data_IF_686769241080
#
_entry.id   IF_686769241080
#
_cell.length_a   1.000
_cell.length_b   1.000
_cell.length_c   1.000
_cell.angle_alpha   90.00
_cell.angle_beta   90.00
_cell.angle_gamma   90.00
#
_symmetry.space_group_name_H-M   'P 1'
#
loop_
_entity.id
_entity.type
_entity.pdbx_description
1 polymer ?
#
# COMPACT_ATOMS: atom_id res chain seq x y z
N UNK A 1 -31.47 -7.38 -3.06
CA UNK A 1 -29.61 -7.54 -3.31
C UNK A 1 -29.03 -6.58 -3.19
N UNK A 2 -29.27 -5.22 -3.13
CA UNK A 2 -28.49 -4.00 -2.71
C UNK A 2 -28.81 -4.28 -1.16
N UNK A 3 -29.23 -4.30 -0.43
CA UNK A 3 -29.33 -4.74 0.82
C UNK A 3 -28.41 -5.95 1.56
N UNK A 4 -27.80 -6.95 0.77
CA UNK A 4 -27.11 -7.97 0.89
C UNK A 4 -25.57 -7.32 0.71
N UNK A 5 -25.56 -6.97 -0.54
CA UNK A 5 -24.07 -6.23 -0.95
C UNK A 5 -23.71 -5.52 0.07
N UNK A 6 -24.44 -4.50 0.63
CA UNK A 6 -24.41 -3.33 1.39
C UNK A 6 -23.76 -3.91 2.64
N UNK A 7 -24.54 -4.73 2.84
CA UNK A 7 -24.37 -5.55 4.88
C UNK A 7 -22.57 -6.04 4.04
N UNK A 8 -22.50 -6.92 3.66
CA UNK A 8 -21.07 -7.67 2.82
C UNK A 8 -19.87 -6.57 3.05
N UNK A 9 -20.14 -5.45 2.69
CA UNK A 9 -19.21 -4.20 2.39
C UNK A 9 -18.98 -3.80 3.75
N UNK A 10 -19.93 -3.45 4.84
CA UNK A 10 -20.03 -2.84 5.69
C UNK A 10 -19.15 -4.02 6.89
N UNK A 11 -19.27 -5.05 6.52
CA UNK A 11 -18.43 -6.32 7.38
C UNK A 11 -17.39 -6.67 7.23
N UNK A 12 -16.60 -6.40 5.99
CA UNK A 12 -15.27 -6.46 5.39
C UNK A 12 -14.76 -5.06 5.90
N UNK A 13 -15.41 -3.50 6.14
CA UNK A 13 -14.99 -2.64 6.52
C UNK A 13 -14.09 -2.70 8.27
N UNK A 14 -15.74 -3.26 8.68
CA UNK A 14 -15.68 -4.08 9.93
C UNK A 14 -13.76 -4.51 10.15
N UNK A 15 -13.57 -5.97 9.87
CA UNK A 15 -12.63 -6.37 9.74
C UNK A 15 -11.62 -5.54 9.40
N UNK A 16 -11.40 -4.50 8.41
CA UNK A 16 -10.03 -3.87 8.40
C UNK A 16 -10.01 -2.71 9.24
N UNK A 17 -10.90 -2.35 9.95
CA UNK A 17 -10.88 -1.41 10.94
C UNK A 17 -10.43 -2.20 12.37
N UNK A 18 -10.99 -3.56 12.38
CA UNK A 18 -10.26 -4.16 13.76
C UNK A 18 -8.76 -4.79 13.26
N UNK A 19 -8.45 -4.77 12.38
CA UNK A 19 -7.26 -4.99 11.90
C UNK A 19 -6.27 -3.78 12.18
N UNK A 20 -6.66 -2.79 11.82
CA UNK A 20 -6.29 -1.56 11.99
C UNK A 20 -6.00 -1.21 13.57
N UNK A 21 -7.26 -1.64 14.60
CA UNK A 21 -7.38 -0.86 15.70
C UNK A 21 -6.65 -2.22 16.69
N UNK A 22 -6.13 -3.40 15.95
CA UNK A 22 -5.44 -3.85 16.57
C UNK A 22 -3.82 -3.76 16.54
N UNK A 23 -3.66 -3.21 15.51
CA UNK A 23 -2.25 -2.85 15.02
C UNK A 23 -1.86 -1.06 15.55
N UNK A 24 -2.60 -0.49 15.72
CA UNK A 24 -2.32 0.35 16.55
C UNK A 24 -2.45 0.51 17.95
N UNK A 25 -3.07 -0.75 18.54
CA UNK A 25 -2.74 -1.04 19.89
C UNK A 25 -1.36 -2.22 20.86
N UNK A 26 -1.03 -2.65 19.46
CA UNK A 26 0.04 -3.50 19.04
C UNK A 26 1.14 -2.16 19.09
N UNK A 27 1.22 -1.52 18.54
CA UNK A 27 2.11 -0.41 18.37
C UNK A 27 2.25 0.65 19.63
N UNK A 28 1.21 0.74 20.00
CA UNK A 28 0.35 1.72 20.89
C UNK A 28 0.53 3.56 20.10
N UNK A 29 0.12 3.32 19.28
CA UNK A 29 -0.58 4.12 18.34
C UNK A 29 -1.14 5.21 18.69
N UNK A 30 -2.03 4.71 19.34
CA UNK A 30 -3.68 5.01 20.10
C UNK A 30 -2.69 6.46 21.29
N UNK A 31 -1.52 6.23 21.97
CA UNK A 31 -0.80 6.79 22.64
C UNK A 31 0.32 8.14 21.92
N UNK A 32 0.28 8.29 20.81
CA UNK A 32 1.13 9.39 20.04
C UNK A 32 -0.11 10.03 20.09
N UNK A 33 0.40 11.38 20.90
CA UNK A 33 -0.13 12.41 20.25
C UNK A 33 0.56 13.65 19.50
N UNK A 34 0.19 13.23 18.10
CA UNK A 34 0.88 14.44 17.20
C UNK A 34 0.45 15.68 17.38
N UNK A 35 1.39 16.79 17.58
CA UNK A 35 0.97 18.61 17.28
C UNK A 35 1.54 18.71 15.98
N UNK A 36 0.42 19.52 15.20
CA UNK A 36 1.28 20.37 14.34
C UNK A 36 1.51 22.22 15.47
N UNK A 37 2.83 22.35 15.27
CA UNK A 37 3.60 23.33 15.96
C UNK A 37 3.52 23.98 14.79
N UNK A 38 3.00 25.51 15.09
CA UNK A 38 3.91 26.55 13.88
C UNK A 38 4.92 27.18 14.16
N UNK A 39 5.38 27.14 15.50
CA UNK A 39 6.55 27.53 15.65
C UNK A 39 7.66 26.18 16.66
N UNK A 40 8.67 26.55 15.71
CA UNK A 40 8.98 25.47 16.90
C UNK A 40 10.76 26.09 16.50
N UNK A 41 11.73 25.14 17.36
CA UNK A 41 13.50 25.05 16.63
C UNK A 41 14.04 23.81 16.57
N UNK A 42 14.72 23.87 15.58
CA UNK A 42 15.84 22.63 15.42
C UNK A 42 17.23 23.22 15.82
N UNK A 43 17.76 21.90 15.77
CA UNK A 43 19.24 22.10 16.69
C UNK A 43 19.98 22.33 15.70
N UNK A 44 21.12 22.64 15.42
CA UNK A 44 22.25 23.01 14.41
C UNK A 44 22.86 21.86 14.41
N UNK A 45 23.11 20.91 15.29
CA UNK A 45 23.81 19.58 14.91
C UNK A 45 23.60 18.85 14.16
N UNK A 46 21.65 18.70 14.22
CA UNK A 46 20.92 17.78 13.20
C UNK A 46 20.71 18.66 11.64
N UNK A 47 21.12 19.78 11.41
CA UNK A 47 20.94 20.68 10.43
C UNK A 47 22.23 20.17 10.02
N UNK A 48 23.51 20.64 10.65
CA UNK A 48 24.72 20.29 9.40
C UNK A 48 24.85 18.59 9.72
N UNK A 49 24.24 17.44 10.13
CA UNK A 49 24.74 16.39 9.79
C UNK A 49 23.68 16.06 8.72
N UNK A 50 22.02 16.66 8.08
CA UNK A 50 21.35 15.59 7.14
C UNK A 50 21.50 17.28 6.10
N UNK A 51 22.30 18.19 6.53
CA UNK A 51 22.50 19.59 5.11
C UNK A 51 21.21 20.17 4.95
N UNK A 52 20.36 19.98 5.73
CA UNK A 52 18.76 20.50 5.46
C UNK A 52 18.56 21.43 5.71
N UNK A 53 18.07 22.49 5.13
CA UNK A 53 17.73 23.97 5.50
C UNK A 53 16.47 23.80 5.55
N UNK A 54 15.28 23.47 5.01
CA UNK A 54 14.02 23.78 4.72
C UNK A 54 13.52 23.13 6.09
N UNK A 55 12.24 24.26 6.96
CA UNK A 55 12.03 24.30 7.96
C UNK A 55 10.51 22.89 7.96
N UNK A 56 10.19 22.42 6.84
CA UNK A 56 9.44 21.32 6.87
C UNK A 56 9.78 20.46 7.46
N UNK A 57 11.31 20.12 7.54
CA UNK A 57 11.85 18.91 7.80
C UNK A 57 12.08 18.57 8.88
N UNK A 58 11.80 19.31 9.99
CA UNK A 58 12.06 19.95 11.44
C UNK A 58 10.59 20.05 11.98
N UNK A 59 9.93 19.58 11.24
CA UNK A 59 8.35 19.73 12.34
C UNK A 59 8.35 18.61 13.66
N UNK A 60 8.17 19.45 14.47
CA UNK A 60 7.89 18.02 15.99
C UNK A 60 7.46 16.64 15.92
N UNK A 61 6.17 16.73 15.03
CA UNK A 61 5.82 15.60 14.67
C UNK A 61 6.58 14.23 13.87
N UNK A 62 7.26 14.82 13.34
CA UNK A 62 8.28 13.86 12.87
C UNK A 62 9.67 13.16 14.19
N UNK A 63 9.75 13.98 14.84
CA UNK A 63 10.58 14.00 15.82
C UNK A 63 10.63 12.95 17.08
N UNK A 64 8.94 13.00 16.81
CA UNK A 64 7.89 12.70 18.13
C UNK A 64 7.85 11.15 17.30
N UNK A 65 7.66 10.73 15.94
CA UNK A 65 7.22 9.53 15.61
C UNK A 65 8.36 8.32 16.08
N UNK A 66 9.67 9.57 15.03
CA UNK A 66 10.68 8.58 15.00
C UNK A 66 11.40 8.25 16.43
N UNK A 67 11.45 8.99 17.63
CA UNK A 67 11.32 8.86 19.06
C UNK A 67 10.49 7.75 19.60
N UNK A 68 8.83 7.40 19.07
CA UNK A 68 7.95 6.48 19.68
C UNK A 68 8.10 5.24 19.35
N UNK A 69 8.78 4.97 17.61
CA UNK A 69 9.25 3.75 16.74
C UNK A 69 10.52 3.17 17.96
N UNK A 70 11.64 3.97 17.82
CA UNK A 70 12.84 4.15 18.74
C UNK A 70 12.86 3.12 20.41
N UNK A 71 11.96 3.74 21.08
CA UNK A 71 11.16 3.55 22.20
C UNK A 71 10.44 2.32 22.57
N UNK A 72 10.21 2.01 21.28
CA UNK A 72 8.93 0.43 21.05
C UNK A 72 9.80 -0.63 21.99
N UNK A 73 8.94 -1.47 22.74
CA UNK A 73 9.55 -2.72 23.27
C UNK A 73 9.89 -3.39 21.95
N UNK A 74 10.04 -3.34 20.93
CA UNK A 74 10.20 -4.23 19.65
C UNK A 74 11.72 -3.77 18.99
N UNK A 75 11.94 -4.56 19.12
CA UNK A 75 13.35 -3.98 18.07
C UNK A 75 13.57 -3.68 16.66
N UNK A 76 14.02 -2.50 16.43
CA UNK A 76 14.00 -1.60 15.25
C UNK A 76 14.79 -1.62 13.91
N UNK A 77 14.17 -2.25 12.75
CA UNK A 77 15.62 -2.06 11.95
C UNK A 77 15.31 -1.08 11.23
N UNK A 78 16.00 -0.68 10.10
CA UNK A 78 15.70 -0.27 8.44
C UNK A 78 14.97 -0.97 7.91
N UNK A 79 14.12 -0.61 6.80
CA UNK A 79 13.31 -1.17 5.93
C UNK A 79 13.58 -2.72 5.09
N UNK A 80 15.18 -1.72 4.47
CA UNK A 80 16.17 -2.50 3.65
C UNK A 80 16.90 -3.72 4.19
N UNK A 81 16.79 -3.61 5.32
CA UNK A 81 17.09 -5.11 6.37
C UNK A 81 16.49 -6.14 6.41
N UNK A 82 15.35 -5.94 6.25
CA UNK A 82 13.94 -7.12 6.41
C UNK A 82 12.91 -7.36 5.16
N UNK A 83 13.00 -6.49 4.36
CA UNK A 83 12.20 -6.77 3.54
C UNK A 83 13.42 -6.56 2.00
N UNK A 84 12.74 -7.12 0.66
CA UNK A 84 13.54 -7.23 -0.47
C UNK A 84 12.59 -5.70 -1.30
N UNK A 85 13.06 -4.87 -1.72
CA UNK A 85 12.67 -4.09 -2.63
C UNK A 85 12.99 -4.72 -3.91
N UNK A 86 11.64 -4.80 -4.43
CA UNK A 86 12.36 -5.82 -6.07
C UNK A 86 12.84 -4.74 -7.06
N UNK A 87 13.85 -5.05 -7.73
CA UNK A 87 14.64 -4.30 -8.94
C UNK A 87 14.49 -5.40 -10.15
N UNK A 88 13.26 -6.22 -9.76
CA UNK A 88 12.67 -7.11 -11.35
C UNK A 88 12.26 -6.36 -11.88
N UNK A 89 12.77 -6.01 -13.22
CA UNK A 89 11.64 -5.43 -14.49
C UNK A 89 12.03 -6.23 -15.80
N UNK A 90 10.63 -6.01 -16.30
CA UNK A 90 10.50 -7.15 -17.60
C UNK A 90 10.53 -5.96 -18.55
N UNK A 91 10.27 -6.54 -19.43
CA UNK A 91 10.29 -5.58 -20.86
C UNK A 91 9.29 -5.54 -21.92
N UNK A 92 7.93 -6.07 -21.81
CA UNK A 92 6.68 -6.32 -22.34
C UNK A 92 7.11 -6.25 -23.73
N UNK A 93 8.07 -5.23 -24.28
CA UNK A 93 7.90 -5.14 -25.72
C UNK A 93 8.40 -6.33 -26.65
N UNK A 94 8.91 -7.32 -25.53
CA UNK A 94 10.05 -8.10 -25.95
C UNK A 94 8.79 -9.36 -26.68
N UNK A 95 7.79 -9.06 -25.87
CA UNK A 95 7.02 -10.03 -26.26
C UNK A 95 5.46 -9.53 -26.49
N UNK A 96 5.91 -8.94 -28.26
CA UNK A 96 4.63 -7.97 -28.31
C UNK A 96 3.44 -8.09 -28.35
N UNK A 97 3.30 -9.34 -28.87
CA UNK A 97 1.67 -10.25 -29.22
C UNK A 97 1.06 -10.99 -27.70
N UNK A 98 1.88 -10.90 -26.57
CA UNK A 98 1.55 -11.35 -25.32
C UNK A 98 0.91 -10.44 -24.57
N UNK A 99 -0.69 -10.88 -23.90
CA UNK A 99 -1.65 -10.31 -23.11
C UNK A 99 -0.45 -10.18 -22.09
N UNK A 100 -1.03 -9.06 -21.23
CA UNK A 100 -0.59 -9.18 -19.83
C UNK A 100 -1.18 -8.16 -18.90
N UNK A 101 -1.53 -8.32 -17.18
CA UNK A 101 -2.11 -7.59 -16.35
C UNK A 101 -1.43 -6.08 -16.33
N UNK A 102 -1.71 -5.19 -16.44
CA UNK A 102 -1.21 -3.59 -16.16
C UNK A 102 -1.19 -2.82 -14.87
N UNK A 103 -0.85 -2.92 -13.73
CA UNK A 103 -1.22 -2.31 -12.43
C UNK A 103 -0.87 -0.86 -12.60
N UNK A 104 -1.32 0.39 -12.85
CA UNK A 104 -1.06 1.44 -12.66
C UNK A 104 -1.36 1.97 -10.92
N UNK A 105 -0.96 3.23 -10.47
CA UNK A 105 -1.45 4.32 -9.24
C UNK A 105 -2.92 3.61 -9.24
N UNK A 106 -3.23 4.48 -10.30
CA UNK A 106 -4.83 4.45 -10.72
C UNK A 106 -5.98 3.10 -10.24
N UNK A 107 -5.23 2.48 -10.36
CA UNK A 107 -5.74 1.10 -10.21
C UNK A 107 -5.79 0.52 -8.80
N UNK A 108 -4.90 1.52 -7.89
CA UNK A 108 -5.49 1.42 -6.10
C UNK A 108 -6.23 1.94 -5.94
N UNK A 109 -7.06 1.44 -4.87
CA UNK A 109 -8.22 2.37 -4.56
C UNK A 109 -7.77 2.43 -3.41
N UNK A 110 -7.66 3.82 -2.84
CA UNK A 110 -6.42 4.38 -2.31
C UNK A 110 -7.23 4.07 -0.59
N UNK A 111 -8.48 3.88 -0.35
CA UNK A 111 -9.32 3.44 0.93
C UNK A 111 -8.99 2.52 1.34
N UNK A 112 -9.09 0.92 0.48
CA UNK A 112 -9.07 0.07 0.65
C UNK A 112 -7.99 -0.74 0.54
N UNK A 113 -7.29 -0.57 -0.45
CA UNK A 113 -5.86 -1.27 -1.08
C UNK A 113 -6.34 -2.05 -1.83
N UNK A 114 -7.54 -2.13 -2.24
CA UNK A 114 -7.30 -3.60 -3.42
C UNK A 114 -7.09 -2.58 -4.63
N UNK A 115 -6.95 -3.65 -5.54
CA UNK A 115 -6.18 -3.47 -7.27
C UNK A 115 -7.58 -3.85 -7.75
N UNK A 116 -7.80 -2.47 -8.62
CA UNK A 116 -9.29 -2.30 -9.23
C UNK A 116 -9.53 -2.16 -10.65
N UNK A 117 -10.09 -2.29 -11.56
CA UNK A 117 -10.04 -2.25 -12.92
C UNK A 117 -8.79 -2.33 -13.89
N UNK A 118 -8.26 -3.39 -13.68
CA UNK A 118 -7.09 -4.06 -14.14
C UNK A 118 -7.25 -4.20 -15.91
N UNK A 119 -6.87 -3.88 -16.33
CA UNK A 119 -6.68 -4.14 -18.07
C UNK A 119 -5.30 -4.70 -18.56
N UNK A 120 -5.89 -5.70 -19.11
CA UNK A 120 -5.13 -6.38 -20.32
C UNK A 120 -4.62 -5.39 -21.45
N UNK A 121 -2.92 -5.24 -21.42
CA UNK A 121 -2.10 -4.87 -22.78
C UNK A 121 -1.10 -5.56 -23.42
N UNK A 122 -1.47 -5.38 -24.73
CA UNK A 122 -0.88 -6.10 -25.70
C UNK A 122 0.90 -5.70 -25.47
N UNK A 123 1.83 -6.67 -25.55
CA UNK A 123 3.31 -5.90 -25.29
C UNK A 123 3.98 -4.93 -26.15
N UNK A 124 3.25 -4.89 -27.43
CA UNK A 124 3.24 -3.74 -28.21
C UNK A 124 2.84 -2.69 -27.91
N UNK A 125 1.74 -2.24 -27.55
CA UNK A 125 1.01 -1.13 -26.38
C UNK A 125 0.87 -0.87 -25.28
N UNK A 126 2.54 -1.49 -24.53
CA UNK A 126 2.81 -1.36 -22.96
C UNK A 126 3.46 0.02 -22.84
N UNK A 127 2.97 0.77 -21.99
CA UNK A 127 3.41 1.94 -21.08
C UNK A 127 5.14 1.63 -21.30
N UNK A 128 6.00 2.85 -21.24
CA UNK A 128 7.07 2.76 -20.77
C UNK A 128 7.31 2.54 -19.28
N UNK A 129 6.95 2.64 -18.68
CA UNK A 129 6.58 2.67 -16.79
C UNK A 129 6.00 1.04 -16.93
N UNK A 130 5.51 0.03 -17.60
CA UNK A 130 5.13 -1.00 -17.01
C UNK A 130 6.43 -2.23 -17.56
N UNK A 131 6.79 -1.91 -16.29
CA UNK A 131 8.21 -3.01 -16.22
C UNK A 131 8.19 -3.83 -14.96
N UNK A 132 7.63 -3.60 -13.70
CA UNK A 132 8.09 -3.97 -12.39
C UNK A 132 7.06 -5.21 -12.09
N UNK A 133 8.09 -6.71 -12.14
CA UNK A 133 7.54 -7.78 -12.40
C UNK A 133 6.51 -7.71 -11.18
N UNK A 134 5.27 -8.26 -11.20
CA UNK A 134 4.46 -8.90 -9.37
C UNK A 134 4.95 -10.10 -9.08
N UNK A 135 4.88 -10.33 -7.80
CA UNK A 135 4.63 -11.62 -7.45
C UNK A 135 3.07 -11.50 -6.24
N UNK A 136 2.19 -12.86 -5.91
CA UNK A 136 1.50 -12.76 -5.14
C UNK A 136 1.84 -12.51 -3.87
N UNK A 137 1.02 -11.44 -2.86
CA UNK A 137 1.82 -11.34 -1.30
C UNK A 137 3.17 -10.05 -1.92
N UNK A 138 3.40 -9.45 -2.74
CA UNK A 138 4.07 -8.36 -2.87
C UNK A 138 3.21 -7.31 -2.17
N UNK A 139 3.57 -6.13 -1.63
CA UNK A 139 3.02 -4.90 -1.34
C UNK A 139 3.57 -3.83 -2.21
N UNK A 140 2.51 -3.23 -2.66
CA UNK A 140 2.62 -1.89 -3.86
C UNK A 140 2.84 -0.99 -3.32
N UNK A 141 3.90 0.33 -3.06
CA UNK A 141 4.21 1.36 -2.11
C UNK A 141 4.24 2.19 -3.42
N UNK A 142 3.54 3.54 -3.45
CA UNK A 142 3.65 4.66 -4.43
C UNK A 142 4.92 4.97 -4.08
N UNK A 143 5.89 5.05 -5.30
CA UNK A 143 6.92 5.89 -4.92
C UNK A 143 6.65 7.87 -5.54
N UNK A 144 5.42 7.91 -5.59
CA UNK A 144 5.10 9.32 -6.16
C UNK A 144 4.30 10.23 -5.14
N UNK A 145 4.82 11.12 -4.13
CA UNK A 145 4.62 12.32 -3.14
C UNK A 145 3.34 12.16 -3.33
N UNK A 146 2.74 12.91 -4.42
CA UNK A 146 1.45 12.89 -4.73
C UNK A 146 0.19 11.89 -4.39
N UNK A 147 0.97 10.62 -4.04
CA UNK A 147 0.13 9.06 -4.03
C UNK A 147 0.50 8.17 -2.97
N UNK A 148 1.15 9.02 -1.82
CA UNK A 148 1.81 8.12 -1.24
C UNK A 148 0.80 7.27 -0.12
N UNK A 149 -0.90 7.00 -0.59
CA UNK A 149 -1.72 6.48 -0.24
C UNK A 149 -2.28 5.39 -0.84
N UNK A 150 -1.57 5.11 -2.36
CA UNK A 150 -1.68 4.65 -3.10
C UNK A 150 -0.45 3.17 -2.84
N UNK A 151 -0.95 2.45 -1.87
CA UNK A 151 -0.58 1.39 -1.48
C UNK A 151 -1.41 0.38 -1.26
N UNK A 152 -1.09 -1.08 -1.86
CA UNK A 152 -2.23 -2.17 -2.32
C UNK A 152 -1.15 -3.65 -1.67
N UNK A 153 -1.88 -4.56 -2.23
CA UNK A 153 -1.58 -6.12 -1.54
C UNK A 153 -1.97 -6.44 -2.50
N UNK A 154 -0.93 -7.05 -3.69
CA UNK A 154 -0.89 -8.15 -4.38
C UNK A 154 -1.69 -9.49 -4.29
N UNK A 155 -2.99 -9.54 -4.73
CA UNK A 155 -3.70 -10.96 -4.99
C UNK A 155 -3.03 -11.85 -5.72
N UNK A 156 -3.40 -13.62 -5.70
CA UNK A 156 -2.99 -14.15 -6.32
C UNK A 156 -3.39 -14.28 -8.21
N UNK A 157 -4.50 -13.43 -7.99
CA UNK A 157 -5.03 -13.49 -9.67
C UNK A 157 -4.61 -12.61 -10.41
N UNK A 158 -3.02 -11.67 -9.67
CA UNK A 158 -2.13 -10.80 -10.73
C UNK A 158 -0.79 -11.08 -9.87
N UNK A 159 -0.54 -12.70 -9.42
CA UNK A 159 0.90 -13.39 -9.37
C UNK A 159 0.95 -13.40 -11.36
N UNK A 160 2.46 -12.55 -11.42
CA UNK A 160 3.05 -12.53 -12.86
C UNK A 160 2.72 -11.19 -13.51
N UNK A 161 1.55 -10.67 -13.30
CA UNK A 161 1.46 -9.03 -13.52
C UNK A 161 2.17 -8.02 -13.33
N UNK A 162 2.21 -7.04 -14.19
CA UNK A 162 3.19 -6.23 -14.30
C UNK A 162 2.48 -4.94 -13.93
N UNK A 163 3.29 -4.26 -13.09
CA UNK A 163 3.25 -3.01 -12.10
C UNK A 163 3.99 -2.02 -12.91
N UNK A 164 3.19 -0.68 -12.77
CA UNK A 164 4.36 0.71 -13.37
C UNK A 164 5.26 0.86 -12.36
N UNK A 165 6.84 1.55 -12.89
CA UNK A 165 7.74 1.78 -12.14
C UNK A 165 7.24 2.89 -11.22
N UNK A 166 6.17 3.38 -10.79
CA UNK A 166 5.35 4.23 -9.75
C UNK A 166 5.37 3.61 -8.62
N UNK A 167 5.97 2.40 -9.06
CA UNK A 167 6.04 1.19 -7.53
C UNK A 167 7.03 0.97 -7.09
N UNK A 168 7.07 0.76 -5.46
CA UNK A 168 8.27 0.31 -5.07
C UNK A 168 7.14 -1.33 -4.94
N UNK A 169 8.04 -2.20 -5.35
CA UNK A 169 7.11 -3.59 -5.00
C UNK A 169 8.13 -4.26 -4.34
N UNK A 170 7.67 -4.40 -2.64
CA UNK A 170 7.53 -5.16 -1.65
C UNK A 170 7.65 -6.08 -1.66
N UNK A 171 8.78 -7.37 -1.17
CA UNK A 171 8.49 -8.74 -1.31
C UNK A 171 9.42 -8.73 0.49
N UNK A 172 8.61 -9.39 1.28
CA UNK A 172 9.07 -9.63 2.94
C UNK A 172 8.88 -11.32 3.19
N UNK A 173 9.85 -11.78 3.18
CA UNK A 173 9.80 -13.26 4.35
C UNK A 173 10.21 -13.27 5.61
N UNK A 174 10.45 -11.70 6.37
CA UNK A 174 10.26 -11.45 7.91
C UNK A 174 8.61 -11.26 7.83
N UNK A 175 8.07 -10.09 7.12
CA UNK A 175 6.82 -9.96 7.47
C UNK A 175 5.47 -10.55 6.45
N UNK A 176 4.67 -11.21 7.16
CA UNK A 176 3.33 -11.29 6.69
C UNK A 176 2.76 -10.66 5.64
N UNK A 177 2.46 -10.81 4.66
CA UNK A 177 2.56 -9.63 3.45
C UNK A 177 0.85 -8.65 3.80
N UNK A 178 -0.14 -9.23 4.29
CA UNK A 178 -1.31 -8.52 5.12
C UNK A 178 -0.99 -7.75 6.37
N UNK A 179 -0.10 -8.25 7.26
CA UNK A 179 0.14 -7.08 8.23
C UNK A 179 1.43 -6.02 7.70
N UNK A 180 1.95 -6.39 6.62
CA UNK A 180 2.94 -5.19 5.76
C UNK A 180 2.38 -4.30 5.24
N UNK A 181 1.78 -5.04 4.17
CA UNK A 181 0.33 -3.94 3.37
C UNK A 181 -0.31 -3.07 4.73
N UNK A 182 -0.64 -3.62 5.92
CA UNK A 182 -1.44 -2.85 7.13
C UNK A 182 -0.60 -1.22 7.45
N UNK A 183 0.69 -1.93 7.94
CA UNK A 183 1.77 -1.49 8.28
C UNK A 183 2.14 0.01 7.55
N UNK A 184 2.05 -0.78 6.47
CA UNK A 184 2.83 0.98 5.37
C UNK A 184 1.27 1.77 5.36
N UNK A 185 0.26 1.41 5.64
CA UNK A 185 -0.81 2.03 5.76
C UNK A 185 -1.16 3.04 6.96
N UNK A 186 -0.51 2.28 7.93
CA UNK A 186 -0.35 3.50 9.30
C UNK A 186 0.09 4.62 9.03
N UNK A 187 0.00 5.30 9.55
CA UNK A 187 0.48 6.92 9.87
C UNK A 187 1.90 7.12 10.88
N UNK A 188 2.48 6.04 10.99
CA UNK A 188 3.96 5.66 11.31
C UNK A 188 4.42 5.69 10.21
N UNK A 189 3.93 4.99 9.78
CA UNK A 189 4.72 4.43 7.95
C UNK A 189 5.20 6.07 7.42
N UNK A 190 3.90 6.94 7.00
CA UNK A 190 3.33 8.24 6.04
C UNK A 190 4.11 9.22 6.72
N UNK A 191 4.27 9.49 7.69
CA UNK A 191 4.55 10.50 8.96
C UNK A 191 6.18 10.19 8.39
N UNK A 192 7.14 9.33 8.34
CA UNK A 192 8.43 8.72 7.90
C UNK A 192 8.63 8.93 6.78
N UNK A 193 7.62 8.93 5.64
CA UNK A 193 7.88 9.15 4.19
C UNK A 193 7.65 11.02 4.26
N UNK A 194 6.93 11.19 4.61
CA UNK A 194 6.65 12.50 4.91
C UNK A 194 8.22 13.71 5.24
N UNK A 195 8.69 13.18 6.39
CA UNK A 195 9.77 13.70 7.09
C UNK A 195 11.00 13.67 6.03
N UNK A 196 10.92 12.65 5.54
CA UNK A 196 12.38 12.36 4.33
C UNK A 196 11.89 12.82 3.02
N UNK A 197 11.02 13.28 2.31
CA UNK A 197 10.58 13.72 1.53
C UNK A 197 10.04 15.39 1.49
N UNK A 198 10.19 16.03 2.67
CA UNK A 198 9.95 17.56 3.08
C UNK A 198 10.74 18.14 2.42
N UNK A 199 9.99 19.02 2.05
CA UNK A 199 11.23 20.20 0.78
C UNK A 199 11.62 20.14 -0.62
N UNK A 200 11.13 18.72 -0.80
CA UNK A 200 11.40 18.01 -2.34
C UNK A 200 10.87 18.59 -3.34
N UNK A 201 11.62 18.75 -4.77
CA UNK A 201 11.15 19.12 -5.81
C UNK A 201 10.58 17.66 -6.42
N UNK A 202 11.51 17.12 -6.33
CA UNK A 202 11.43 15.67 -6.67
C UNK A 202 10.04 15.29 -6.58
N UNK A 203 9.19 14.42 -7.97
CA UNK A 203 7.48 14.32 -7.24
C UNK A 203 8.48 12.80 -6.86
N UNK A 204 9.11 11.67 -7.04
CA UNK A 204 9.37 10.51 -6.69
C UNK A 204 10.49 10.37 -5.32
N UNK A 205 9.81 10.03 -4.74
CA UNK A 205 11.04 9.20 -3.43
C UNK A 205 11.95 8.52 -3.67
N UNK A 206 13.35 7.96 -3.51
CA UNK A 206 14.51 7.58 -3.70
C UNK A 206 14.22 6.54 -3.34
N UNK A 207 14.61 5.15 -3.89
CA UNK A 207 14.46 3.78 -3.24
C UNK A 207 15.47 3.85 -2.06
N UNK A 208 16.44 4.17 -1.99
CA UNK A 208 17.48 4.53 -0.95
C UNK A 208 16.82 5.00 0.69
N UNK A 209 16.09 6.38 0.06
CA UNK A 209 15.25 7.18 1.10
C UNK A 209 14.19 6.21 1.63
N UNK A 210 13.42 5.40 1.22
CA UNK A 210 12.58 4.80 1.10
C UNK A 210 13.05 3.56 1.87
N UNK A 211 14.46 2.95 1.71
CA UNK A 211 14.80 1.64 2.44
C UNK A 211 15.35 1.96 3.69
N UNK A 212 15.80 3.46 4.07
CA UNK A 212 15.91 3.73 5.22
C UNK A 212 14.87 4.02 6.89
N UNK A 213 13.33 4.07 5.60
CA UNK A 213 12.48 4.14 6.69
C UNK A 213 12.61 3.25 8.36
N UNK A 214 12.38 3.25 9.45
CA UNK A 214 12.41 2.63 10.85
C UNK A 214 11.18 1.72 10.40
N UNK A 215 11.49 0.40 11.04
CA UNK A 215 9.77 -0.63 11.16
C UNK A 215 10.47 -1.34 12.33
N UNK A 216 9.22 -1.67 13.28
CA UNK A 216 9.78 -2.79 14.31
C UNK A 216 9.34 -4.19 14.07
N UNK A 217 10.34 -5.22 14.62
CA UNK A 217 10.11 -6.29 14.25
C UNK A 217 8.96 -6.94 15.08
N UNK A 218 7.65 -6.87 14.57
CA UNK A 218 6.76 -7.53 15.41
C UNK A 218 6.83 -9.26 15.38
N UNK A 219 6.58 -9.49 16.46
CA UNK A 219 6.09 -11.26 16.34
C UNK A 219 5.24 -11.80 15.52
N UNK A 220 5.81 -12.93 14.92
CA UNK A 220 5.27 -13.76 13.76
C UNK A 220 3.34 -14.05 14.25
N UNK A 221 3.73 -14.30 15.54
CA UNK A 221 1.74 -14.82 16.40
C UNK A 221 0.84 -13.24 16.21
N UNK A 222 1.50 -12.55 16.62
CA UNK A 222 0.82 -10.79 16.64
C UNK A 222 0.89 -10.50 15.50
N UNK A 223 1.43 -11.05 14.17
CA UNK A 223 1.12 -10.41 12.57
C UNK A 223 0.12 -11.86 12.34
N UNK A 224 0.39 -12.57 12.44
CA UNK A 224 -1.12 -13.44 12.20
C UNK A 224 -2.24 -13.26 12.49
N UNK A 225 -2.38 -12.69 13.77
CA UNK A 225 -3.50 -11.75 14.12
C UNK A 225 -4.14 -10.92 12.74
N UNK A 226 -3.23 -10.00 13.30
CA UNK A 226 -3.97 -8.76 12.18
C UNK A 226 -3.79 -9.40 10.76
N UNK A 227 -3.14 -10.30 10.02
CA UNK A 227 -2.77 -10.72 8.87
C UNK A 227 -4.29 -11.76 8.51
N UNK A 228 -4.96 -11.84 9.29
CA UNK A 228 -6.11 -13.07 9.17
C UNK A 228 -7.44 -11.96 9.39
N UNK A 229 -7.39 -10.90 9.64
CA UNK A 229 -8.74 -9.97 9.87
C UNK A 229 -8.56 -9.35 8.38
N UNK A 230 -7.58 -9.08 7.59
CA UNK A 230 -7.14 -7.89 6.83
C UNK A 230 -7.48 -9.18 5.95
N UNK A 231 -6.92 -10.42 5.86
CA UNK A 231 -7.73 -11.59 4.46
C UNK A 231 -9.34 -11.63 4.58
N UNK A 232 -9.57 -11.74 5.72
CA UNK A 232 -10.98 -11.37 6.20
C UNK A 232 -11.95 -10.54 5.56
N UNK A 233 -11.15 -9.35 5.59
CA UNK A 233 -11.61 -8.08 4.76
C UNK A 233 -11.74 -8.25 3.08
N UNK A 234 -10.59 -8.70 2.94
CA UNK A 234 -10.15 -9.04 1.30
C UNK A 234 -11.37 -9.81 0.79
N UNK A 235 -11.49 -10.74 1.44
CA UNK A 235 -12.15 -12.28 0.40
C UNK A 235 -13.57 -11.53 0.81
N UNK A 236 -14.03 -10.79 1.77
CA UNK A 236 -15.58 -10.57 2.05
C UNK A 236 -15.86 -9.30 0.37
N UNK A 237 -14.73 -8.19 0.44
CA UNK A 237 -15.12 -7.61 -0.72
C UNK A 237 -14.83 -8.08 -2.16
N UNK A 238 -13.46 -9.58 -2.11
CA UNK A 238 -13.83 -10.45 -3.14
C UNK A 238 -15.04 -10.91 -3.82
N UNK A 239 -15.47 -11.61 -2.99
CA UNK A 239 -16.97 -12.30 -2.66
C UNK A 239 -17.93 -11.22 -2.94
N UNK A 240 -18.04 -10.26 -2.68
CA UNK A 240 -19.00 -9.32 -3.26
C UNK A 240 -18.87 -8.67 -4.22
N UNK A 241 -17.63 -8.41 -4.70
CA UNK A 241 -17.53 -7.54 -5.84
C UNK A 241 -18.44 -9.07 -6.92
N UNK A 242 -17.63 -10.20 -7.06
CA UNK A 242 -17.73 -11.23 -7.78
C UNK A 242 -19.47 -12.06 -8.00
N UNK A 243 -20.14 -11.51 -6.68
CA UNK A 243 -21.83 -11.33 -6.83
C UNK A 243 -22.13 -10.18 -7.41
N UNK A 244 -21.52 -9.24 -7.49
CA UNK A 244 -22.41 -8.43 -7.92
C UNK A 244 -22.22 -8.11 -9.81
N UNK A 245 -20.90 -8.95 -10.25
CA UNK A 245 -20.83 -8.87 -11.65
C UNK A 245 -21.56 -9.74 -12.38
N UNK A 246 -21.27 -10.87 -11.01
CA UNK A 246 -22.62 -12.18 -11.35
C UNK A 246 -24.28 -11.53 -11.73
N UNK A 247 -24.12 -10.86 -10.68
CA UNK A 247 -25.89 -10.21 -11.00
C UNK A 247 -26.20 -9.55 -12.25
N UNK A 248 -25.04 -8.30 -12.14
CA UNK A 248 -25.25 -7.18 -13.47
C UNK A 248 -25.07 -8.08 -14.73
N UNK A 249 -24.64 -9.38 -14.76
CA UNK A 249 -24.82 -10.01 -16.19
C UNK A 249 -26.00 -10.71 -15.97
N UNK A 250 -26.60 -11.42 -15.06
CA UNK A 250 -28.15 -12.13 -15.53
C UNK A 250 -29.05 -10.96 -15.82
N UNK A 251 -28.70 -9.86 -14.92
CA UNK A 251 -29.79 -8.41 -15.74
C UNK A 251 -29.26 -8.50 -17.24
N UNK A 252 -28.27 -7.47 -17.63
CA UNK A 252 -28.11 -8.05 -19.23
C UNK A 252 -28.59 -9.01 -19.68
N UNK A 253 -28.22 -10.39 -19.84
CA UNK A 253 -28.77 -11.19 -20.32
C UNK A 253 -31.00 -11.09 -20.53
N UNK A 254 -30.93 -10.87 -19.42
CA UNK A 254 -32.64 -11.10 -19.32
C UNK A 254 -32.81 -9.40 -20.37
N UNK A 255 -32.39 -8.58 -20.46
CA UNK A 255 -32.75 -7.46 -21.07
C UNK A 255 -32.36 -7.73 -22.52
N UNK A 256 -31.45 -8.55 -23.28
CA UNK A 256 -31.21 -9.04 -24.39
C UNK A 256 -31.77 -9.89 -24.87
N UNK A 257 -32.75 -10.74 -23.82
CA UNK A 257 -33.84 -11.87 -24.31
C UNK A 257 -34.94 -11.06 -24.40
N UNK A 258 -34.83 -10.19 -23.38
CA UNK A 258 -36.41 -9.68 -23.71
C UNK A 258 -36.55 -8.78 -24.54
N UNK A 259 -35.52 -8.29 -25.38
CA UNK A 259 -35.20 -7.85 -26.59
C UNK A 259 -35.09 -8.28 -28.38
N UNK A 260 -34.86 -9.61 -28.03
CA UNK A 260 -35.25 -10.55 -29.26
C UNK A 260 -36.67 -11.41 -29.62
N UNK A 261 -37.83 -10.58 -28.46
CA UNK A 261 -38.84 -10.90 -28.62
C UNK A 261 -40.15 -9.78 -29.02
N UNK A 262 -39.62 -9.35 -29.97
CA UNK A 262 -39.99 -8.19 -30.88
C UNK A 262 -40.13 -8.37 -32.02
#
# INVERSE_FOLDING_TARGET
>A
MSTITSKSEKFADEKYKQAEALLNKILGIEKLELREEKVFEARFDEVEQTLRFDAEHYQPKYGLVKEFITKSEYKVKKLREVVEISDKKIEPSSQPTELFSYIELANINPSTGEIEEVNQVKGYNAPSSARMLLKKGDVLVSSLLGSLDNIGLVPEEFDDAVASTGFFVIRSKTFLPEFLFLLFRSNLMRLQLEEKTAGAIMSAVPKTTFGDLLIPIIPEETQKQISELVKQSFNLRKETKELLEKAKREVEEFIEKGNQNW
#
